data_IF_519458797250
#
_entry.id   IF_519458797250
#
_cell.length_a   1.000
_cell.length_b   1.000
_cell.length_c   1.000
_cell.angle_alpha   90.00
_cell.angle_beta   90.00
_cell.angle_gamma   90.00
#
_symmetry.space_group_name_H-M   'P 1'
#
loop_
_entity.id
_entity.type
_entity.pdbx_description
1 polymer ?
#
# COMPACT_ATOMS: atom_id res chain seq x y z
N UNK A 1 -23.93 -0.77 2.42
CA UNK A 1 -23.96 0.44 1.55
C UNK A 1 -22.91 1.69 2.36
N UNK A 2 -21.67 0.98 2.06
CA UNK A 2 -20.64 2.33 2.53
C UNK A 2 -20.90 3.70 2.31
N UNK A 3 -21.09 4.50 3.09
CA UNK A 3 -21.03 5.76 3.22
C UNK A 3 -19.58 6.06 3.33
N UNK A 4 -19.66 6.96 2.19
CA UNK A 4 -17.74 7.20 2.26
C UNK A 4 -17.98 9.29 3.14
N UNK A 5 -17.36 8.94 4.47
CA UNK A 5 -17.58 10.22 4.88
C UNK A 5 -17.35 11.44 4.70
N UNK A 6 -17.90 12.62 3.89
CA UNK A 6 -17.64 13.94 3.47
C UNK A 6 -15.92 14.66 4.20
N UNK A 7 -15.40 13.88 4.50
CA UNK A 7 -14.02 14.53 5.45
C UNK A 7 -13.39 16.04 5.11
N UNK A 8 -13.66 16.39 3.81
CA UNK A 8 -12.77 17.36 3.24
C UNK A 8 -11.64 16.50 2.41
N UNK A 9 -11.15 15.34 2.18
CA UNK A 9 -10.88 14.70 0.96
C UNK A 9 -11.66 14.59 -0.49
N UNK A 10 -11.08 14.76 -1.70
CA UNK A 10 -11.48 14.28 -2.69
C UNK A 10 -12.54 12.79 -2.93
N UNK A 11 -13.38 12.86 -2.89
CA UNK A 11 -13.49 11.48 -3.28
C UNK A 11 -13.00 10.04 -3.68
N UNK A 12 -12.27 10.55 -4.57
CA UNK A 12 -11.38 9.50 -5.24
C UNK A 12 -10.18 9.07 -4.14
N UNK A 13 -9.63 10.16 -3.69
CA UNK A 13 -8.90 9.76 -2.77
C UNK A 13 -8.89 8.57 -1.45
N UNK A 14 -10.61 9.00 -1.01
CA UNK A 14 -11.10 8.02 -0.26
C UNK A 14 -11.02 6.60 -0.47
N UNK A 15 -11.66 6.65 -1.79
CA UNK A 15 -11.99 5.32 -2.33
C UNK A 15 -10.63 4.58 -2.43
N UNK A 16 -9.85 5.08 -2.87
CA UNK A 16 -8.32 4.76 -3.28
C UNK A 16 -7.50 4.55 -1.60
N UNK A 17 -7.77 5.14 -0.61
CA UNK A 17 -7.18 4.86 0.63
C UNK A 17 -7.99 3.38 1.05
N UNK A 18 -9.48 3.00 1.14
CA UNK A 18 -9.78 2.19 1.62
C UNK A 18 -9.26 1.20 0.40
N UNK A 19 -9.56 0.94 -0.65
CA UNK A 19 -9.08 0.07 -1.59
C UNK A 19 -7.88 -0.39 -1.36
N UNK A 20 -6.88 0.30 -1.05
CA UNK A 20 -5.63 -0.02 -0.35
C UNK A 20 -5.74 -0.48 0.95
N UNK A 21 -6.36 -0.21 2.09
CA UNK A 21 -6.49 -1.23 2.97
C UNK A 21 -7.00 -2.80 2.64
N UNK A 22 -7.87 -2.71 1.99
CA UNK A 22 -8.41 -4.19 1.31
C UNK A 22 -7.58 -4.80 0.72
N UNK A 23 -6.70 -4.50 0.19
CA UNK A 23 -5.67 -4.82 -0.43
C UNK A 23 -4.89 -5.30 0.60
N UNK A 24 -4.48 -4.44 1.59
CA UNK A 24 -3.21 -4.91 2.31
C UNK A 24 -3.67 -5.75 3.54
N UNK A 25 -5.02 -5.80 3.40
CA UNK A 25 -5.92 -6.77 4.60
C UNK A 25 -6.31 -8.35 3.44
N UNK A 26 -5.78 -8.42 2.40
CA UNK A 26 -5.64 -9.48 1.45
C UNK A 26 -6.98 -10.06 1.01
N UNK A 27 -7.82 -9.24 1.15
CA UNK A 27 -9.38 -9.38 0.78
C UNK A 27 -9.47 -9.82 -0.78
N UNK A 28 -8.36 -8.98 -2.35
CA UNK A 28 -8.82 -9.32 -3.37
C UNK A 28 -7.47 -10.67 -3.06
N UNK A 29 -7.03 -10.91 -2.40
CA UNK A 29 -5.66 -12.31 -2.94
C UNK A 29 -6.38 -13.27 -3.37
N UNK A 30 -7.08 -13.98 -3.21
CA UNK A 30 -7.84 -15.25 -3.90
C UNK A 30 -7.68 -15.02 -5.15
N UNK A 31 -8.43 -14.02 -5.67
CA UNK A 31 -9.10 -13.92 -7.33
C UNK A 31 -8.00 -13.38 -8.20
N UNK A 32 -7.23 -12.48 -7.46
CA UNK A 32 -6.36 -11.11 -7.57
C UNK A 32 -6.90 -10.23 -8.71
N UNK A 33 -8.09 -9.68 -8.28
CA UNK A 33 -9.28 -9.11 -9.10
C UNK A 33 -9.22 -8.15 -8.30
N UNK A 34 -10.00 -6.81 -9.04
CA UNK A 34 -10.77 -5.68 -7.94
C UNK A 34 -11.73 -5.82 -8.60
N UNK A 35 -12.98 -5.47 -8.04
CA UNK A 35 -14.34 -5.17 -8.49
C UNK A 35 -14.53 -4.22 -9.73
N UNK A 36 -15.29 -4.40 -10.20
CA UNK A 36 -15.25 -3.86 -11.55
C UNK A 36 -15.82 -1.94 -11.57
N UNK A 37 -15.60 -1.05 -12.12
CA UNK A 37 -15.55 0.04 -11.95
C UNK A 37 -17.18 0.12 -11.78
N UNK A 38 -18.44 -0.74 -12.10
CA UNK A 38 -19.62 -0.86 -11.78
C UNK A 38 -19.86 -1.18 -10.57
N UNK A 39 -19.11 -1.71 -9.80
CA UNK A 39 -19.42 -2.54 -8.74
C UNK A 39 -18.90 -1.87 -7.88
N UNK A 40 -18.10 -0.90 -7.91
CA UNK A 40 -17.45 0.30 -7.57
C UNK A 40 -17.77 1.63 -7.30
N UNK A 41 -18.90 1.86 -8.02
CA UNK A 41 -20.10 3.05 -8.27
C UNK A 41 -21.57 2.64 -6.96
N UNK A 42 -21.45 1.09 -7.41
CA UNK A 42 -22.59 0.68 -6.58
C UNK A 42 -22.15 0.67 -5.06
N UNK A 43 -21.10 0.28 -4.69
CA UNK A 43 -20.67 -0.07 -3.52
C UNK A 43 -20.46 1.51 -2.35
N UNK A 44 -19.94 2.33 -3.76
CA UNK A 44 -19.51 3.81 -2.62
C UNK A 44 -20.14 4.74 -2.85
N UNK A 45 -21.46 4.62 -4.06
CA UNK A 45 -22.01 5.26 -4.32
C UNK A 45 -21.37 6.75 -5.23
N UNK A 46 -20.77 6.20 -5.82
CA UNK A 46 -19.72 7.43 -6.83
C UNK A 46 -19.69 7.07 -8.08
N UNK A 47 -19.31 8.03 -8.81
CA UNK A 47 -19.38 8.28 -10.57
C UNK A 47 -17.92 7.56 -11.06
N UNK A 48 -18.41 7.05 -12.00
CA UNK A 48 -17.50 6.18 -13.25
C UNK A 48 -16.17 6.80 -13.15
N UNK A 49 -15.80 8.39 -13.36
CA UNK A 49 -15.51 8.86 -13.26
C UNK A 49 -14.03 9.16 -11.72
N UNK A 50 -15.22 8.89 -10.41
CA UNK A 50 -14.18 8.93 -9.31
C UNK A 50 -13.60 7.93 -9.16
N UNK A 51 -14.64 6.30 -9.46
CA UNK A 51 -13.92 5.20 -9.69
C UNK A 51 -12.51 4.46 -10.65
N UNK A 52 -12.81 5.53 -11.60
CA UNK A 52 -11.55 5.33 -12.51
C UNK A 52 -10.26 6.22 -11.64
N UNK A 53 -10.47 7.27 -11.24
CA UNK A 53 -9.59 8.10 -10.66
C UNK A 53 -8.72 7.15 -9.95
N UNK A 54 -9.72 6.50 -8.76
CA UNK A 54 -9.12 6.07 -7.48
C UNK A 54 -8.39 4.70 -8.47
N UNK A 55 -9.20 4.01 -9.30
CA UNK A 55 -8.03 2.75 -9.75
C UNK A 55 -6.71 2.87 -10.16
N UNK A 56 -6.78 4.59 -10.83
CA UNK A 56 -5.70 5.30 -11.63
C UNK A 56 -4.79 5.33 -10.25
N UNK A 57 -4.65 6.03 -9.47
CA UNK A 57 -4.06 6.18 -8.70
C UNK A 57 -3.48 4.73 -7.69
N UNK A 58 -4.28 3.84 -7.62
CA UNK A 58 -3.60 2.40 -7.19
C UNK A 58 -3.01 1.82 -8.20
N UNK A 59 -2.83 2.60 -9.55
CA UNK A 59 -1.96 2.38 -10.54
C UNK A 59 -0.92 2.67 -11.29
N UNK A 60 -0.63 4.08 -10.43
CA UNK A 60 0.45 4.85 -10.35
C UNK A 60 1.25 4.14 -9.08
N UNK A 61 0.47 3.67 -7.79
CA UNK A 61 1.25 3.26 -6.64
C UNK A 61 1.85 1.78 -6.81
N UNK A 62 1.98 1.61 -7.64
CA UNK A 62 2.03 -0.17 -8.46
C UNK A 62 1.17 -0.94 -7.87
N UNK A 63 0.18 -0.77 -7.61
CA UNK A 63 -0.22 -1.81 -6.70
C UNK A 63 -1.19 -2.43 -7.75
N UNK A 64 -1.72 -2.21 -8.79
CA UNK A 64 -2.79 -3.04 -9.47
C UNK A 64 -2.34 -2.71 -11.35
N UNK A 65 -2.33 -3.83 -12.05
CA UNK A 65 -2.61 -3.68 -13.57
C UNK A 65 -3.78 -3.76 -14.19
N UNK A 66 -3.74 -2.91 -15.26
CA UNK A 66 -5.18 -2.88 -16.08
C UNK A 66 -4.61 -4.05 -17.21
N UNK A 67 -6.00 -5.02 -17.70
CA UNK A 67 -5.86 -5.68 -18.26
C UNK A 67 -7.01 -5.57 -19.70
N UNK A 68 -6.85 -4.84 -20.51
CA UNK A 68 -7.97 -5.35 -21.74
C UNK A 68 -8.92 -5.92 -21.89
N UNK A 69 -10.22 -5.31 -21.84
CA UNK A 69 -11.28 -6.65 -21.90
C UNK A 69 -11.80 -7.92 -20.75
N UNK A 70 -10.64 -7.69 -19.49
CA UNK A 70 -10.92 -8.34 -18.58
C UNK A 70 -11.06 -8.21 -17.22
N UNK A 71 -9.93 -6.48 -16.97
CA UNK A 71 -10.73 -5.94 -15.99
C UNK A 71 -8.94 -5.41 -15.19
N UNK A 72 -9.21 -4.93 -14.27
CA UNK A 72 -8.09 -4.81 -13.37
C UNK A 72 -7.41 -6.00 -12.21
N UNK A 73 -5.93 -5.79 -12.29
CA UNK A 73 -5.63 -7.09 -11.43
C UNK A 73 -4.35 -6.69 -10.47
N UNK A 74 -4.43 -7.49 -9.11
CA UNK A 74 -3.04 -7.09 -8.23
C UNK A 74 -1.47 -7.08 -9.17
N UNK A 75 -0.69 -6.38 -8.98
CA UNK A 75 0.68 -7.18 -9.20
C UNK A 75 1.30 -7.74 -7.89
N UNK A 76 2.12 -8.43 -8.27
CA UNK A 76 2.99 -9.50 -7.10
C UNK A 76 3.75 -7.99 -6.13
N UNK A 77 3.17 -9.02 -4.99
CA UNK A 77 3.41 -7.93 -3.90
C UNK A 77 2.83 -6.69 -3.44
N UNK A 78 1.27 -6.77 -3.84
CA UNK A 78 0.54 -5.48 -3.96
C UNK A 78 0.39 -5.62 -2.79
N UNK A 79 0.02 -6.69 -1.85
CA UNK A 79 -0.66 -6.76 -0.43
C UNK A 79 0.43 -6.21 0.65
N UNK A 80 2.26 -6.55 0.31
CA UNK A 80 2.96 -5.67 1.34
C UNK A 80 3.04 -4.77 0.74
N UNK A 81 3.14 -4.11 -0.58
CA UNK A 81 3.33 -2.65 -0.46
C UNK A 81 1.85 -1.67 -0.42
N UNK A 82 1.11 -2.27 -0.43
CA UNK A 82 -0.10 -1.76 0.03
C UNK A 82 -0.43 -1.67 1.46
N UNK A 83 0.21 -2.36 2.22
CA UNK A 83 0.27 -1.89 3.85
C UNK A 83 1.28 -1.10 3.87
N UNK A 84 2.33 -1.17 3.37
CA UNK A 84 3.30 -0.01 3.13
C UNK A 84 2.65 1.39 3.40
N UNK A 85 1.83 1.75 2.26
CA UNK A 85 1.53 2.98 1.61
C UNK A 85 0.11 3.20 2.80
N UNK A 86 -0.67 2.30 3.38
CA UNK A 86 -1.57 2.33 4.12
C UNK A 86 -1.51 3.15 5.48
N UNK A 87 -0.17 2.78 6.37
CA UNK A 87 0.48 3.30 7.11
C UNK A 87 1.87 3.67 7.11
N UNK A 88 2.24 4.68 6.44
CA UNK A 88 3.51 5.42 6.88
C UNK A 88 3.80 5.75 7.67
N UNK A 89 3.14 5.51 9.02
CA UNK A 89 3.79 6.21 10.21
C UNK A 89 4.47 4.91 10.99
N UNK A 90 3.35 3.54 10.82
CA UNK A 90 4.28 2.46 11.28
C UNK A 90 4.81 1.86 10.19
N UNK A 91 5.29 2.25 9.26
CA UNK A 91 6.57 2.19 7.94
C UNK A 91 7.64 2.89 8.47
N UNK A 92 7.97 4.09 8.60
CA UNK A 92 8.62 4.98 9.05
C UNK A 92 9.20 4.56 10.52
N UNK A 93 8.62 3.93 11.37
CA UNK A 93 8.82 3.80 12.83
C UNK A 93 9.75 1.88 12.73
N UNK A 94 9.27 1.09 11.36
CA UNK A 94 9.83 0.29 11.20
C UNK A 94 11.35 -0.11 10.80
N UNK A 95 11.75 1.12 9.77
CA UNK A 95 12.54 1.23 9.35
C UNK A 95 13.58 2.08 10.52
N UNK A 96 13.32 2.82 10.76
CA UNK A 96 13.87 3.82 12.25
C UNK A 96 14.23 2.57 13.28
N UNK A 97 13.66 1.84 13.96
CA UNK A 97 13.80 0.34 14.41
C UNK A 97 15.22 -0.81 13.88
N UNK A 98 14.92 -0.75 12.59
CA UNK A 98 16.22 -1.58 11.64
C UNK A 98 17.52 -0.50 11.09
N UNK A 99 17.19 0.42 10.96
CA UNK A 99 18.69 1.51 11.05
C UNK A 99 19.02 1.49 12.55
N UNK A 100 18.58 1.38 13.47
CA UNK A 100 18.97 1.55 15.19
C UNK A 100 19.94 0.10 15.34
N UNK A 101 19.27 -0.99 14.68
CA UNK A 101 19.58 -2.53 14.95
C UNK A 101 20.86 -2.37 14.19
N UNK A 102 21.33 -2.19 13.05
CA UNK A 102 22.35 -1.67 12.44
C UNK A 102 23.18 -0.86 12.76
N UNK A 103 22.71 0.18 13.34
CA UNK A 103 23.98 1.13 13.72
C UNK A 103 24.39 0.12 14.79
N UNK A 104 23.84 -0.21 15.89
CA UNK A 104 24.49 -0.75 16.90
C UNK A 104 25.33 -2.10 16.38
N UNK A 105 25.06 -3.08 15.33
CA UNK A 105 25.50 -4.06 15.15
C UNK A 105 27.46 -3.73 14.34
N UNK A 106 27.02 -2.48 13.29
CA UNK A 106 27.90 -1.54 13.11
C UNK A 106 29.30 -1.32 14.18
N UNK A 107 28.58 -0.95 15.14
CA UNK A 107 29.34 -0.30 16.27
C UNK A 107 30.01 -1.20 16.77
N UNK A 108 29.41 -2.76 17.48
CA UNK A 108 29.90 -3.61 18.05
C UNK A 108 31.86 -4.17 16.55
N UNK A 109 31.25 -4.13 15.32
CA UNK A 109 31.79 -4.87 14.35
C UNK A 109 33.34 -3.68 14.52
N UNK A 110 32.96 -2.43 14.75
CA UNK A 110 33.96 -1.73 14.65
C UNK A 110 34.85 -1.71 16.09
N UNK A 111 33.93 -1.89 17.21
CA UNK A 111 34.95 -2.36 18.57
C UNK A 111 35.99 -3.53 18.68
N UNK A 112 35.33 -4.14 17.48
CA UNK A 112 36.28 -5.85 17.05
C UNK A 112 37.11 -5.55 16.29
N UNK A 113 37.38 -4.90 15.55
CA UNK A 113 38.26 -4.67 14.39
C UNK A 113 39.45 -3.81 15.87
N UNK A 114 38.75 -2.58 16.46
CA UNK A 114 40.12 -2.10 17.18
C UNK A 114 40.70 -2.91 18.10
N UNK A 115 40.02 -4.00 18.26
CA UNK A 115 40.62 -4.81 19.61
C UNK A 115 41.74 -5.71 18.88
N UNK A 116 41.46 -6.42 17.19
CA UNK A 116 42.06 -6.74 16.52
C UNK A 116 43.41 -6.22 16.18
N UNK A 117 43.04 -4.87 15.65
CA UNK A 117 44.60 -3.94 15.14
C UNK A 117 45.55 -3.93 16.24
N UNK A 118 44.77 -3.84 17.84
CA UNK A 118 45.51 -3.29 18.47
C UNK A 118 46.94 -4.07 19.49
N UNK A 119 46.89 -5.61 18.76
CA UNK A 119 47.33 -6.53 18.76
C UNK A 119 48.54 -6.83 18.03
#
# INVERSE_FOLDING_TARGET
MQMVEWTGKFAYQQVADDLRRRIADGEFADTGQLPSYGDLQKSYGITVTVARTAISQLKTNGLVVSHQGKGVFLTAGAGSAAAQLADPVGTMAELREEVEKLRSEVGELRQRVATLEGN
#
